data_IF_724032890952
#
_entry.id   IF_724032890952
#
_cell.length_a   1.000
_cell.length_b   1.000
_cell.length_c   1.000
_cell.angle_alpha   90.00
_cell.angle_beta   90.00
_cell.angle_gamma   90.00
#
_symmetry.space_group_name_H-M   'P 1'
#
loop_
_entity.id
_entity.type
_entity.pdbx_description
1 polymer ?
#
# COMPACT_ATOMS: atom_id res chain seq x y z
N UNK A 1 -21.65 -26.33 -40.20
CA UNK A 1 -23.18 -26.71 -39.56
C UNK A 1 -23.29 -25.60 -37.68
N UNK A 2 -23.74 -24.60 -37.71
CA UNK A 2 -23.75 -24.01 -36.58
C UNK A 2 -24.98 -24.16 -35.96
N UNK A 3 -25.13 -24.84 -34.79
CA UNK A 3 -26.29 -25.29 -34.02
C UNK A 3 -26.68 -23.46 -33.31
N UNK A 4 -27.90 -23.45 -33.06
CA UNK A 4 -28.45 -22.05 -32.09
C UNK A 4 -28.55 -22.13 -30.63
N UNK A 5 -27.97 -21.00 -30.22
CA UNK A 5 -27.68 -20.90 -28.93
C UNK A 5 -29.06 -20.54 -27.89
N UNK A 6 -29.91 -20.95 -27.08
CA UNK A 6 -31.09 -21.37 -26.69
C UNK A 6 -31.25 -19.65 -25.41
N UNK A 7 -32.19 -18.55 -26.34
CA UNK A 7 -32.20 -17.54 -25.24
C UNK A 7 -32.77 -17.82 -24.10
N UNK A 8 -32.22 -17.25 -22.98
CA UNK A 8 -32.50 -17.00 -21.42
C UNK A 8 -33.45 -15.85 -21.54
N UNK A 9 -34.94 -16.06 -21.20
CA UNK A 9 -35.66 -14.72 -20.98
C UNK A 9 -35.36 -15.04 -20.07
N UNK A 10 -35.17 -13.39 -19.73
CA UNK A 10 -35.48 -12.13 -18.26
C UNK A 10 -35.94 -11.29 -17.79
N UNK A 11 -37.54 -11.79 -18.08
CA UNK A 11 -38.61 -10.98 -17.35
C UNK A 11 -38.40 -11.07 -15.66
N UNK A 12 -37.56 -9.82 -15.35
CA UNK A 12 -37.34 -9.19 -13.58
C UNK A 12 -38.42 -8.01 -13.82
N UNK A 13 -39.38 -8.33 -12.83
CA UNK A 13 -40.53 -7.28 -12.99
C UNK A 13 -39.92 -6.03 -11.28
N UNK A 14 -39.69 -4.95 -12.08
CA UNK A 14 -39.25 -4.02 -11.17
C UNK A 14 -39.71 -3.42 -9.94
N UNK A 15 -39.49 -3.30 -9.20
CA UNK A 15 -39.81 -3.07 -7.90
C UNK A 15 -39.30 -2.02 -7.53
N UNK A 16 -39.84 -0.48 -7.19
CA UNK A 16 -39.25 0.46 -6.49
C UNK A 16 -39.67 0.74 -5.42
N UNK A 17 -38.40 0.78 -4.85
CA UNK A 17 -38.24 0.74 -2.58
C UNK A 17 -37.86 2.33 -2.87
N UNK A 18 -39.07 2.80 -2.64
CA UNK A 18 -38.92 4.27 -1.78
C UNK A 18 -38.23 4.11 -0.30
N UNK A 19 -36.89 4.37 0.22
CA UNK A 19 -36.62 4.18 1.54
C UNK A 19 -36.97 5.71 2.32
N UNK A 20 -37.71 5.79 3.13
CA UNK A 20 -38.12 6.73 4.15
C UNK A 20 -36.86 6.60 5.14
N UNK A 21 -36.20 7.37 5.44
CA UNK A 21 -34.80 7.72 5.96
C UNK A 21 -35.38 7.89 7.74
N UNK A 22 -35.17 6.55 8.53
CA UNK A 22 -35.53 6.67 9.98
C UNK A 22 -34.24 7.98 10.94
N UNK A 23 -34.99 8.57 11.60
CA UNK A 23 -34.31 9.18 12.05
C UNK A 23 -33.35 8.10 13.29
N UNK A 24 -32.46 8.75 13.68
CA UNK A 24 -31.11 8.11 14.68
C UNK A 24 -31.16 8.86 15.75
N UNK A 25 -32.08 8.29 17.02
CA UNK A 25 -31.75 9.10 18.19
C UNK A 25 -30.61 8.47 18.72
N UNK A 26 -30.27 9.81 19.44
CA UNK A 26 -28.55 9.82 19.86
C UNK A 26 -29.07 9.18 21.31
N UNK A 27 -28.24 8.60 22.30
CA UNK A 27 -27.78 8.34 23.19
C UNK A 27 -27.13 9.39 24.35
N UNK A 28 -28.67 9.57 25.08
CA UNK A 28 -28.36 11.02 26.44
C UNK A 28 -27.08 9.92 27.23
N UNK A 29 -26.09 10.74 27.12
CA UNK A 29 -24.90 10.66 28.21
C UNK A 29 -25.28 11.00 29.91
N UNK A 30 -25.11 9.56 30.57
CA UNK A 30 -25.76 9.90 32.28
C UNK A 30 -24.97 11.00 33.11
N UNK A 31 -25.41 11.84 33.98
CA UNK A 31 -25.21 13.03 34.99
C UNK A 31 -23.98 12.08 35.77
N UNK A 32 -22.77 12.36 35.78
CA UNK A 32 -22.09 12.07 36.51
C UNK A 32 -21.60 12.78 38.20
N UNK A 33 -21.79 12.14 39.09
CA UNK A 33 -21.90 12.57 40.85
C UNK A 33 -20.96 13.50 41.29
N UNK A 34 -21.22 14.57 41.93
CA UNK A 34 -20.39 14.48 43.44
C UNK A 34 -19.06 15.56 43.28
N UNK A 35 -19.93 16.31 43.92
CA UNK A 35 -18.55 17.94 44.70
C UNK A 35 -18.01 16.98 45.38
N UNK A 36 -16.77 18.00 45.66
CA UNK A 36 -15.81 18.44 47.01
C UNK A 36 -16.47 19.46 47.65
N UNK A 37 -16.65 19.58 48.90
CA UNK A 37 -16.92 20.29 50.04
C UNK A 37 -15.39 21.11 49.80
N UNK A 38 -15.42 22.74 49.67
CA UNK A 38 -14.15 23.70 50.01
C UNK A 38 -14.31 23.89 51.55
N UNK A 39 -13.34 23.72 51.86
CA UNK A 39 -13.68 24.27 53.34
C UNK A 39 -12.71 25.91 53.20
N UNK A 40 -12.96 26.54 53.65
CA UNK A 40 -12.53 27.97 53.38
C UNK A 40 -11.57 28.16 54.97
N UNK A 41 -10.38 28.76 54.33
CA UNK A 41 -9.17 29.02 55.35
C UNK A 41 -9.07 30.23 55.09
N UNK A 42 -9.36 31.48 56.24
CA UNK A 42 -9.13 32.82 56.15
C UNK A 42 -7.80 33.31 56.08
N UNK A 43 -6.83 33.00 55.50
CA UNK A 43 -5.25 33.81 55.71
C UNK A 43 -4.52 33.68 54.01
N UNK A 44 -4.90 34.42 53.10
CA UNK A 44 -4.34 34.59 51.95
C UNK A 44 -5.33 36.04 51.72
N UNK A 45 -5.24 37.12 52.38
CA UNK A 45 -5.12 38.43 51.80
C UNK A 45 -4.32 39.34 51.97
N UNK A 46 -3.08 39.16 51.26
CA UNK A 46 -2.38 39.97 50.11
C UNK A 46 -1.51 39.62 49.12
N UNK A 47 -1.22 40.04 48.36
CA UNK A 47 -0.62 39.80 46.83
C UNK A 47 -1.21 38.71 45.77
N UNK A 48 -2.68 39.44 45.37
CA UNK A 48 -3.19 38.90 44.25
C UNK A 48 -3.80 39.79 43.60
N UNK A 49 -2.88 41.39 42.69
CA UNK A 49 -2.92 42.07 42.08
C UNK A 49 -2.13 41.36 40.40
N UNK A 50 -2.32 40.06 40.77
CA UNK A 50 -1.86 39.78 38.69
C UNK A 50 -3.30 39.94 38.00
N UNK A 51 -2.77 40.68 36.88
CA UNK A 51 -3.61 41.40 36.09
C UNK A 51 -4.39 40.07 35.72
N UNK A 52 -5.61 39.89 35.66
CA UNK A 52 -6.89 39.10 34.94
C UNK A 52 -6.10 38.99 33.47
N UNK A 53 -6.02 37.61 32.85
CA UNK A 53 -5.84 37.42 31.43
C UNK A 53 -6.26 38.05 31.08
N UNK A 54 -6.49 39.07 29.95
CA UNK A 54 -7.59 39.71 29.17
C UNK A 54 -8.20 38.42 28.11
N UNK A 55 -9.38 37.98 28.48
CA UNK A 55 -9.87 37.04 27.40
C UNK A 55 -9.37 36.92 26.07
N UNK A 56 -8.66 36.82 25.50
CA UNK A 56 -7.77 36.84 23.96
C UNK A 56 -8.77 36.51 23.39
N UNK A 57 -10.05 37.60 22.50
CA UNK A 57 -10.65 37.08 21.35
C UNK A 57 -9.82 35.98 20.61
N UNK A 58 -10.83 34.71 20.55
CA UNK A 58 -10.81 33.24 19.91
C UNK A 58 -10.41 33.89 18.70
N UNK A 59 -8.99 33.29 18.40
CA UNK A 59 -8.48 33.62 16.99
C UNK A 59 -9.63 32.89 15.93
N UNK A 60 -9.90 34.07 14.70
CA UNK A 60 -10.84 33.95 13.43
C UNK A 60 -9.90 32.78 13.02
N UNK A 61 -11.14 31.25 12.48
CA UNK A 61 -10.76 30.51 12.15
C UNK A 61 -9.77 30.89 10.73
N UNK A 62 -9.00 30.19 10.08
CA UNK A 62 -8.22 30.67 9.11
C UNK A 62 -8.90 30.59 7.75
N UNK A 63 -9.12 31.10 6.74
CA UNK A 63 -10.32 31.10 5.76
C UNK A 63 -9.23 30.68 4.66
N UNK A 64 -9.18 29.24 4.58
CA UNK A 64 -8.12 28.10 4.05
C UNK A 64 -8.62 28.59 2.08
N UNK A 65 -10.04 28.99 1.66
CA UNK A 65 -10.58 28.76 0.58
C UNK A 65 -10.18 30.32 -0.33
N UNK A 66 -10.13 31.32 0.67
CA UNK A 66 -9.60 32.65 0.30
C UNK A 66 -8.22 32.69 -0.36
N UNK A 67 -7.79 31.52 -0.18
CA UNK A 67 -6.05 31.76 -0.37
C UNK A 67 -6.17 31.48 -2.46
N UNK A 68 -5.78 32.12 -3.28
CA UNK A 68 -4.85 31.53 -4.60
C UNK A 68 -5.03 30.36 -4.60
N UNK A 69 -5.27 29.65 -5.89
CA UNK A 69 -5.34 27.86 -5.71
C UNK A 69 -4.20 27.40 -6.27
N UNK A 70 -3.09 27.94 -6.33
CA UNK A 70 -1.67 27.78 -6.37
C UNK A 70 -1.51 27.68 -5.28
N UNK A 71 -1.52 28.47 -4.26
CA UNK A 71 -1.34 28.79 -3.12
C UNK A 71 -1.89 27.15 -2.43
N UNK A 72 -3.03 27.04 -2.31
CA UNK A 72 -3.55 25.37 -2.45
C UNK A 72 -3.16 24.52 -2.82
N UNK A 73 -2.68 24.28 -4.02
CA UNK A 73 -1.97 23.04 -4.55
C UNK A 73 -0.71 23.10 -4.06
N UNK A 74 0.06 24.00 -3.26
CA UNK A 74 1.17 24.12 -2.91
C UNK A 74 1.11 23.39 -1.50
N UNK A 75 0.20 24.09 -0.80
CA UNK A 75 -0.29 23.84 0.40
C UNK A 75 -0.38 21.75 0.43
N UNK A 76 -1.03 21.23 -0.77
CA UNK A 76 -1.59 20.36 -0.56
C UNK A 76 -0.48 19.13 -0.97
N UNK A 77 0.61 19.51 -1.91
CA UNK A 77 1.51 18.80 -1.91
C UNK A 77 3.18 19.12 -0.73
N UNK A 78 2.51 19.64 0.43
CA UNK A 78 3.27 19.77 1.61
C UNK A 78 2.51 18.89 2.98
N UNK A 79 1.11 18.66 2.31
CA UNK A 79 0.27 18.25 3.05
C UNK A 79 0.47 16.50 3.01
N UNK A 80 -0.08 16.13 1.81
CA UNK A 80 -0.13 15.07 1.22
C UNK A 80 1.00 14.11 1.11
N UNK A 81 1.37 13.36 2.20
CA UNK A 81 2.62 12.75 1.78
C UNK A 81 2.65 11.81 0.63
N UNK A 82 3.59 11.13 0.51
CA UNK A 82 4.37 9.45 -0.09
C UNK A 82 3.72 8.58 0.51
N UNK A 83 2.64 7.96 0.19
CA UNK A 83 1.43 6.99 0.86
C UNK A 83 1.80 5.72 -0.49
N UNK A 84 1.82 4.40 0.22
CA UNK A 84 1.46 3.06 -0.25
C UNK A 84 0.68 2.56 0.13
N UNK A 85 0.03 2.25 -0.52
CA UNK A 85 -1.43 1.21 -0.17
C UNK A 85 -1.23 0.18 -0.79
N UNK A 86 -1.49 -0.56 -0.46
CA UNK A 86 -1.91 -2.17 -0.19
C UNK A 86 -3.36 -2.37 -0.40
N UNK A 87 -4.05 -3.25 -1.88
CA UNK A 87 -5.25 -3.07 -2.11
C UNK A 87 -5.49 -4.24 -2.17
N UNK A 88 -6.65 -5.32 -1.28
CA UNK A 88 -6.80 -6.46 -1.46
C UNK A 88 -8.23 -6.40 -1.54
N UNK A 89 -9.06 -7.64 -2.14
CA UNK A 89 -10.68 -8.03 -2.54
C UNK A 89 -10.49 -9.10 -1.93
N UNK A 90 -12.01 -9.36 -1.06
CA UNK A 90 -12.24 -10.53 -0.54
C UNK A 90 -13.65 -11.12 -1.60
N UNK A 91 -12.87 -12.45 -1.78
CA UNK A 91 -13.74 -13.24 -2.93
C UNK A 91 -14.85 -13.76 -2.28
N UNK A 92 -16.25 -13.27 -2.92
CA UNK A 92 -17.54 -13.81 -1.73
C UNK A 92 -17.56 -15.15 -1.89
N UNK A 93 -16.94 -15.80 -2.62
CA UNK A 93 -17.40 -17.26 -2.58
C UNK A 93 -16.48 -17.90 -1.56
N UNK A 94 -15.25 -17.37 -1.50
CA UNK A 94 -14.24 -18.07 0.20
C UNK A 94 -14.27 -17.36 1.04
N UNK A 95 -15.07 -16.13 1.46
CA UNK A 95 -15.87 -15.51 2.32
C UNK A 95 -16.75 -16.01 3.05
N UNK A 96 -17.91 -16.70 2.21
CA UNK A 96 -19.06 -17.23 2.24
C UNK A 96 -18.87 -19.11 3.24
N UNK A 97 -17.48 -19.52 2.26
CA UNK A 97 -17.15 -20.38 2.46
C UNK A 97 -16.53 -20.83 4.18
N UNK A 98 -15.82 -19.47 4.76
CA UNK A 98 -15.60 -19.11 5.84
C UNK A 98 -16.33 -18.99 7.07
N UNK A 99 -17.84 -18.16 6.19
CA UNK A 99 -18.26 -17.92 7.52
C UNK A 99 -19.41 -19.12 7.95
N UNK A 100 -19.78 -20.35 6.24
CA UNK A 100 -20.09 -21.41 6.81
C UNK A 100 -19.42 -22.46 7.79
N UNK A 101 -17.92 -22.33 7.75
CA UNK A 101 -17.05 -22.90 8.76
C UNK A 101 -17.28 -22.49 10.17
N UNK A 102 -17.45 -21.47 10.24
CA UNK A 102 -17.14 -20.87 11.24
C UNK A 102 -18.73 -21.01 12.16
N UNK A 103 -20.26 -20.67 11.62
CA UNK A 103 -21.22 -20.91 11.93
C UNK A 103 -22.22 -21.82 10.78
N UNK A 104 -21.97 -23.31 11.31
CA UNK A 104 -22.23 -24.41 10.13
C UNK A 104 -24.41 -23.94 9.89
N UNK A 105 -24.57 -23.69 11.57
CA UNK A 105 -26.28 -24.19 11.61
C UNK A 105 -26.85 -22.46 11.16
N UNK A 106 -26.09 -21.50 11.03
CA UNK A 106 -26.76 -19.98 9.78
C UNK A 106 -26.70 -20.17 8.63
N UNK A 107 -28.00 -19.52 8.38
CA UNK A 107 -28.09 -19.34 7.01
C UNK A 107 -27.46 -18.05 7.07
N UNK A 108 -26.00 -18.18 6.10
CA UNK A 108 -25.21 -17.05 5.42
C UNK A 108 -25.86 -16.60 4.01
N UNK A 109 -25.83 -15.45 3.86
CA UNK A 109 -25.97 -14.65 2.31
C UNK A 109 -24.76 -14.62 1.63
N UNK A 110 -24.39 -14.77 0.30
CA UNK A 110 -23.27 -14.54 -0.02
C UNK A 110 -22.76 -13.27 0.29
N UNK A 111 -21.84 -12.71 0.72
CA UNK A 111 -21.02 -11.31 0.74
C UNK A 111 -21.14 -10.71 -0.40
N UNK A 112 -21.23 -9.23 -0.22
CA UNK A 112 -20.68 -8.75 -1.46
C UNK A 112 -19.43 -9.16 -1.82
N UNK A 113 -18.66 -8.98 -2.68
CA UNK A 113 -17.14 -8.32 -3.21
C UNK A 113 -16.77 -7.06 -2.28
N UNK A 114 -15.83 -6.47 -1.64
CA UNK A 114 -15.24 -5.57 -0.70
C UNK A 114 -13.74 -5.57 -1.43
N UNK A 115 -13.22 -4.10 -1.58
CA UNK A 115 -12.24 -3.80 -1.76
C UNK A 115 -11.83 -3.25 -0.37
N UNK A 116 -10.51 -2.96 0.10
CA UNK A 116 -9.69 -2.84 1.18
C UNK A 116 -8.59 -2.72 1.08
N UNK A 117 -8.23 -1.02 1.42
CA UNK A 117 -6.74 -0.46 1.08
C UNK A 117 -6.20 -0.36 2.67
N UNK A 118 -4.78 -1.08 2.86
CA UNK A 118 -3.80 -0.94 4.18
C UNK A 118 -2.59 -0.06 3.84
N UNK A 119 -2.34 1.04 4.82
CA UNK A 119 -1.18 1.93 3.83
C UNK A 119 -0.24 0.97 4.71
N UNK A 120 0.83 1.11 4.09
CA UNK A 120 2.22 0.45 4.58
C UNK A 120 2.66 1.91 4.49
N UNK A 121 3.35 2.60 5.98
CA UNK A 121 4.04 3.73 6.57
C UNK A 121 3.26 4.37 6.84
N UNK A 122 3.95 5.73 6.96
CA UNK A 122 2.84 7.00 7.78
C UNK A 122 1.19 6.94 7.43
N UNK A 123 -0.02 7.25 8.14
CA UNK A 123 -1.13 7.28 7.85
C UNK A 123 -1.16 8.72 6.83
N UNK A 124 -1.48 8.11 5.35
CA UNK A 124 -1.95 9.15 4.77
C UNK A 124 -2.76 10.47 5.19
N UNK A 125 -2.91 11.56 5.32
CA UNK A 125 -3.99 12.68 5.68
C UNK A 125 -5.36 12.46 4.69
N UNK A 126 -5.80 11.47 4.84
CA UNK A 126 -7.24 11.41 4.23
C UNK A 126 -8.14 11.84 4.68
N UNK A 127 -7.92 11.96 6.01
CA UNK A 127 -8.89 12.92 6.84
C UNK A 127 -9.40 14.55 6.22
N UNK A 128 -8.28 14.53 5.12
CA UNK A 128 -8.55 16.41 4.14
C UNK A 128 -9.98 15.57 3.22
N UNK A 129 -10.18 14.42 2.64
CA UNK A 129 -11.13 14.06 2.17
C UNK A 129 -12.59 14.25 2.30
N UNK A 130 -12.68 14.20 3.75
CA UNK A 130 -13.93 14.32 4.42
C UNK A 130 -14.38 15.26 5.29
N UNK A 131 -13.50 16.19 4.96
CA UNK A 131 -13.52 18.10 5.78
C UNK A 131 -14.66 18.46 5.10
N UNK A 132 -14.67 18.85 3.43
CA UNK A 132 -16.17 19.07 2.75
C UNK A 132 -15.58 19.06 1.18
N UNK A 133 -16.95 19.34 0.79
CA UNK A 133 -17.07 18.94 -0.51
C UNK A 133 -15.91 19.78 -1.69
N UNK A 134 -15.66 20.95 -1.25
CA UNK A 134 -14.29 21.99 -2.20
C UNK A 134 -13.31 21.44 -2.09
N UNK A 135 -12.45 20.91 -0.60
CA UNK A 135 -11.49 20.03 -0.55
C UNK A 135 -11.50 18.77 -0.97
N UNK A 136 -12.38 17.82 -1.26
CA UNK A 136 -12.56 17.07 -1.70
C UNK A 136 -12.38 16.83 -3.32
N UNK A 137 -12.87 18.01 -3.83
CA UNK A 137 -12.58 17.76 -4.83
C UNK A 137 -11.16 18.33 -5.49
N UNK A 138 -10.58 19.26 -4.76
CA UNK A 138 -9.15 19.43 -5.14
C UNK A 138 -8.31 18.66 -4.87
N UNK A 139 -8.39 17.98 -3.13
CA UNK A 139 -7.69 17.13 -3.07
C UNK A 139 -7.29 16.04 -3.48
N UNK A 140 -8.31 15.03 -3.77
CA UNK A 140 -8.35 14.14 -4.42
C UNK A 140 -7.33 13.87 -5.79
N UNK A 141 -6.98 14.57 -6.25
CA UNK A 141 -6.03 14.61 -7.42
C UNK A 141 -4.46 14.02 -6.52
N UNK A 142 -4.13 14.44 -5.52
CA UNK A 142 -3.04 15.02 -4.72
C UNK A 142 -2.72 13.92 -4.18
N UNK A 143 -4.04 13.43 -3.30
CA UNK A 143 -4.28 12.37 -2.87
C UNK A 143 -3.76 10.92 -4.04
N UNK A 144 -4.42 10.87 -4.64
CA UNK A 144 -4.07 9.38 -5.63
C UNK A 144 -2.55 9.79 -6.61
N UNK A 145 -2.55 10.96 -6.53
CA UNK A 145 -1.08 11.33 -7.43
C UNK A 145 0.17 10.89 -6.40
N UNK A 146 0.17 10.96 -5.11
CA UNK A 146 0.97 10.61 -4.54
C UNK A 146 1.05 9.20 -3.69
N UNK A 147 -0.27 8.54 -4.11
CA UNK A 147 -0.23 7.22 -3.93
C UNK A 147 -0.03 6.46 -4.52
N UNK A 148 1.24 5.22 -4.28
CA UNK A 148 1.51 3.95 -5.09
C UNK A 148 0.15 2.79 -4.53
N UNK A 149 -0.39 2.40 -5.69
CA UNK A 149 -1.39 1.16 -5.14
C UNK A 149 -0.51 0.43 -5.51
N UNK A 150 -0.80 -0.64 -4.46
CA UNK A 150 -0.20 -1.76 -5.09
C UNK A 150 -1.49 -2.87 -4.76
N UNK A 151 -1.00 -4.32 -6.03
CA UNK A 151 -2.34 -5.27 -6.17
C UNK A 151 -1.56 -6.31 -6.61
N UNK A 152 -2.09 -7.25 -5.47
CA UNK A 152 -1.82 -8.71 -5.91
C UNK A 152 -2.95 -9.30 -6.57
N UNK A 153 -3.62 -9.15 -7.32
CA UNK A 153 -4.56 -9.10 -8.06
C UNK A 153 -4.92 -8.48 -9.46
N UNK A 154 -5.06 -9.06 -10.80
CA UNK A 154 -5.64 -8.30 -11.81
C UNK A 154 -7.01 -8.03 -11.61
N UNK A 155 -7.56 -8.85 -10.80
CA UNK A 155 -8.99 -9.08 -10.55
C UNK A 155 -9.76 -7.52 -9.47
N UNK A 156 -8.56 -7.19 -8.52
CA UNK A 156 -8.79 -6.16 -7.49
C UNK A 156 -8.52 -5.09 -8.86
N UNK A 157 -7.58 -5.30 -9.14
CA UNK A 157 -6.81 -3.92 -9.79
C UNK A 157 -8.17 -3.45 -10.54
N UNK A 158 -8.87 -4.45 -11.71
CA UNK A 158 -9.82 -4.15 -12.51
C UNK A 158 -11.03 -3.67 -11.76
N UNK A 159 -11.49 -4.07 -11.05
CA UNK A 159 -12.49 -3.49 -9.81
C UNK A 159 -12.56 -2.15 -9.34
N UNK A 160 -10.79 -2.16 -8.59
CA UNK A 160 -10.76 -0.89 -8.28
C UNK A 160 -10.99 0.28 -9.31
N UNK A 161 -10.26 0.02 -9.85
CA UNK A 161 -10.34 1.23 -11.50
C UNK A 161 -11.97 1.21 -11.46
N UNK A 162 -12.55 0.58 -11.64
CA UNK A 162 -14.19 0.58 -11.65
C UNK A 162 -14.40 1.58 -10.69
N UNK A 163 -14.65 1.39 -9.71
CA UNK A 163 -15.27 1.97 -8.62
C UNK A 163 -14.50 3.20 -7.96
N UNK A 164 -13.50 3.74 -8.06
CA UNK A 164 -13.21 5.02 -8.06
C UNK A 164 -13.53 6.45 -9.23
N UNK A 165 -13.88 7.32 -8.69
CA UNK A 165 -14.25 8.40 -8.92
C UNK A 165 -13.56 8.52 -10.34
N UNK A 166 -13.63 9.52 -11.90
CA UNK A 166 -12.27 9.38 -12.80
C UNK A 166 -11.27 10.83 -12.51
N UNK A 167 -11.72 11.69 -11.55
CA UNK A 167 -10.78 12.15 -11.14
C UNK A 167 -9.43 11.81 -10.48
N UNK A 168 -9.90 10.67 -9.46
CA UNK A 168 -8.69 10.18 -9.21
C UNK A 168 -7.94 8.92 -9.91
N UNK A 169 -8.94 8.79 -10.96
CA UNK A 169 -8.07 7.57 -12.19
C UNK A 169 -7.15 8.08 -12.75
N UNK A 170 -7.54 9.57 -13.35
CA UNK A 170 -6.63 9.48 -14.53
C UNK A 170 -5.80 10.63 -13.56
N UNK A 171 -5.30 10.85 -11.86
CA UNK A 171 -4.14 11.07 -11.23
C UNK A 171 -3.97 9.70 -10.69
N UNK A 172 -3.67 8.83 -11.26
CA UNK A 172 -3.13 7.84 -10.61
C UNK A 172 -1.63 7.89 -11.15
N UNK A 173 -0.55 8.05 -10.70
CA UNK A 173 0.92 8.41 -11.36
C UNK A 173 1.55 6.96 -11.10
N UNK A 174 1.24 6.25 -9.81
CA UNK A 174 2.44 5.21 -9.58
C UNK A 174 1.30 4.27 -9.03
N UNK A 175 2.12 2.81 -9.54
CA UNK A 175 1.22 1.32 -9.77
C UNK A 175 2.13 0.71 -9.55
N UNK A 176 1.85 -0.44 -8.56
CA UNK A 176 2.35 -1.91 -8.36
C UNK A 176 1.56 -2.91 -8.61
N UNK A 177 2.06 -3.92 -9.02
CA UNK A 177 1.15 -5.32 -9.59
C UNK A 177 1.62 -6.43 -9.76
N UNK A 178 1.21 -7.32 -8.35
CA UNK A 178 2.10 -8.64 -8.82
C UNK A 178 0.69 -9.16 -9.77
N UNK A 179 1.44 -10.19 -10.63
CA UNK A 179 0.37 -10.90 -11.52
C UNK A 179 1.51 -12.24 -11.48
N UNK A 180 0.44 -13.34 -10.98
CA UNK A 180 1.22 -14.45 -11.21
C UNK A 180 -0.12 -15.43 -12.64
N UNK A 181 1.20 -15.84 -13.71
CA UNK A 181 0.01 -16.04 -14.89
C UNK A 181 0.01 -17.31 -14.07
N UNK A 182 -1.03 -18.02 -15.92
CA UNK A 182 -1.35 -19.31 -15.76
C UNK A 182 -0.47 -20.11 -16.16
N UNK A 183 0.13 -21.21 -16.06
CA UNK A 183 1.10 -21.89 -16.78
C UNK A 183 0.29 -23.19 -18.05
N UNK A 184 1.00 -23.66 -18.65
CA UNK A 184 0.42 -24.68 -19.98
C UNK A 184 -0.42 -25.57 -19.10
N UNK A 185 -1.39 -25.70 -19.70
CA UNK A 185 -2.18 -26.79 -18.82
C UNK A 185 -1.92 -28.29 -19.01
N UNK A 186 -1.89 -29.61 -18.42
CA UNK A 186 -1.31 -30.17 -19.16
C UNK A 186 -2.11 -30.94 -20.05
N UNK A 187 -3.84 -30.50 -20.07
CA UNK A 187 -4.88 -31.07 -20.72
C UNK A 187 -4.90 -29.83 -21.91
N UNK A 188 -4.95 -30.38 -22.92
CA UNK A 188 -5.64 -29.05 -24.07
C UNK A 188 -6.84 -28.51 -23.74
N UNK A 189 -7.59 -29.43 -23.32
CA UNK A 189 -9.21 -28.35 -23.35
C UNK A 189 -9.11 -27.36 -22.16
N UNK A 190 -7.93 -27.65 -21.09
CA UNK A 190 -8.13 -26.47 -20.31
C UNK A 190 -7.53 -25.09 -20.54
N UNK A 191 -6.67 -24.87 -21.80
CA UNK A 191 -5.93 -23.89 -22.47
C UNK A 191 -6.81 -23.08 -22.86
N UNK A 192 -7.85 -23.34 -22.40
CA UNK A 192 -9.21 -22.19 -23.05
C UNK A 192 -8.85 -21.17 -21.30
N UNK A 193 -8.55 -21.90 -20.55
CA UNK A 193 -8.58 -20.95 -19.08
C UNK A 193 -7.74 -20.18 -18.92
N UNK A 194 -6.36 -20.50 -19.92
CA UNK A 194 -5.08 -19.67 -19.62
C UNK A 194 -5.51 -18.26 -21.05
N UNK A 195 -6.05 -18.95 -21.80
CA UNK A 195 -6.53 -17.93 -22.81
C UNK A 195 -7.51 -16.57 -22.61
N UNK A 196 -8.22 -17.17 -21.74
CA UNK A 196 -9.69 -16.34 -21.55
C UNK A 196 -8.63 -15.61 -19.95
N UNK A 197 -7.26 -16.22 -18.98
CA UNK A 197 -6.68 -15.16 -18.60
C UNK A 197 -5.44 -13.92 -18.99
N UNK A 198 -5.01 -14.74 -19.84
CA UNK A 198 -3.89 -14.10 -20.86
C UNK A 198 -4.98 -12.81 -21.61
N UNK A 199 -6.09 -12.92 -22.45
CA UNK A 199 -7.35 -11.75 -22.52
C UNK A 199 -7.26 -10.97 -21.61
N UNK A 200 -7.63 -11.42 -20.33
CA UNK A 200 -8.19 -10.90 -18.90
C UNK A 200 -7.11 -9.39 -18.37
N UNK A 201 -6.16 -9.87 -18.92
CA UNK A 201 -4.56 -9.73 -18.10
C UNK A 201 -4.66 -8.08 -19.33
N UNK A 202 -4.14 -8.83 -20.45
CA UNK A 202 -3.75 -7.32 -21.86
C UNK A 202 -5.37 -6.43 -21.34
N UNK A 203 -6.85 -6.99 -21.79
CA UNK A 203 -7.92 -6.32 -21.28
C UNK A 203 -7.55 -4.98 -20.18
N UNK A 204 -7.45 -5.44 -18.94
CA UNK A 204 -7.04 -4.91 -17.64
C UNK A 204 -5.25 -4.02 -17.81
N UNK A 205 -4.59 -4.36 -18.77
CA UNK A 205 -3.21 -3.41 -18.82
C UNK A 205 -3.54 -2.28 -19.93
N UNK A 206 -5.14 -2.55 -20.85
CA UNK A 206 -5.52 -1.79 -21.67
C UNK A 206 -6.14 -0.61 -21.20
N UNK A 207 -6.79 -1.16 -20.12
CA UNK A 207 -7.00 -0.24 -19.14
C UNK A 207 -6.70 0.86 -18.25
N UNK A 208 -6.03 0.20 -17.82
CA UNK A 208 -4.86 1.35 -17.00
C UNK A 208 -3.99 2.15 -17.96
N UNK A 209 -3.59 2.02 -18.91
CA UNK A 209 -2.92 3.13 -20.16
C UNK A 209 -3.98 3.80 -20.40
N UNK A 210 -4.96 3.26 -20.62
CA UNK A 210 -6.15 4.72 -21.21
C UNK A 210 -7.24 5.43 -19.76
N UNK A 211 -7.21 5.02 -18.87
CA UNK A 211 -7.43 5.55 -17.66
C UNK A 211 -6.88 6.09 -16.83
N UNK A 212 -5.40 6.20 -16.44
CA UNK A 212 -4.06 6.86 -15.38
C UNK A 212 -3.31 7.46 -16.00
N UNK A 213 -2.67 8.62 -15.48
CA UNK A 213 -1.36 9.05 -15.59
C UNK A 213 0.04 8.41 -15.44
N UNK A 214 -0.10 7.15 -16.05
CA UNK A 214 1.10 6.44 -15.34
C UNK A 214 2.13 6.70 -16.19
N UNK A 215 3.12 6.94 -14.96
CA UNK A 215 4.79 7.41 -15.35
C UNK A 215 5.65 6.28 -14.82
N UNK A 216 4.89 5.63 -13.35
CA UNK A 216 5.67 4.85 -12.45
C UNK A 216 5.37 4.00 -12.63
N UNK A 217 5.65 2.40 -12.72
CA UNK A 217 5.40 1.02 -12.53
C UNK A 217 6.20 0.03 -11.95
N UNK A 218 6.20 -0.43 -11.18
CA UNK A 218 6.41 -1.78 -10.35
C UNK A 218 5.67 -3.31 -10.79
N UNK A 219 6.45 -3.98 -11.54
CA UNK A 219 5.68 -4.69 -11.95
C UNK A 219 6.37 -6.37 -11.47
N UNK A 220 5.49 -7.31 -10.50
CA UNK A 220 5.84 -8.31 -9.82
C UNK A 220 5.46 -9.60 -11.07
N UNK A 221 5.82 -10.62 -11.93
CA UNK A 221 5.37 -11.09 -12.93
C UNK A 221 5.90 -12.59 -12.95
N UNK A 222 5.28 -13.68 -12.24
CA UNK A 222 5.91 -15.12 -12.12
C UNK A 222 4.76 -15.52 -13.73
N UNK A 223 5.61 -15.99 -14.21
CA UNK A 223 4.89 -16.78 -15.48
C UNK A 223 5.77 -18.13 -15.23
N UNK A 224 4.76 -18.97 -15.98
CA UNK A 224 4.63 -20.74 -15.96
C UNK A 224 4.66 -20.98 -17.11
N UNK A 225 4.40 -20.62 -18.25
CA UNK A 225 4.26 -20.28 -19.59
C UNK A 225 5.18 -21.61 -20.56
N UNK A 226 5.00 -22.62 -20.97
CA UNK A 226 6.10 -23.46 -21.61
C UNK A 226 5.51 -24.06 -22.89
N UNK A 227 6.41 -23.84 -23.95
CA UNK A 227 8.09 -23.83 -23.67
C UNK A 227 7.61 -21.77 -23.91
N UNK A 228 8.49 -21.48 -23.22
CA UNK A 228 9.54 -20.17 -23.32
C UNK A 228 10.16 -19.91 -23.90
N UNK A 229 11.03 -18.91 -23.93
CA UNK A 229 12.33 -18.15 -24.34
C UNK A 229 12.64 -16.83 -23.41
N UNK A 230 11.81 -16.68 -22.33
CA UNK A 230 11.75 -15.32 -22.20
C UNK A 230 12.55 -14.50 -23.28
N UNK A 231 12.16 -14.37 -24.31
CA UNK A 231 12.39 -13.49 -25.37
C UNK A 231 11.21 -11.99 -25.20
N UNK A 232 11.84 -10.71 -25.22
CA UNK A 232 11.01 -9.81 -25.30
C UNK A 232 9.81 -9.39 -26.24
N UNK A 233 10.33 -10.33 -27.28
CA UNK A 233 9.64 -10.70 -28.55
C UNK A 233 8.27 -11.73 -28.42
N UNK A 234 8.16 -12.19 -27.33
CA UNK A 234 7.53 -13.26 -27.05
C UNK A 234 5.52 -12.69 -27.08
N UNK A 235 4.84 -13.71 -27.22
CA UNK A 235 3.42 -12.69 -26.27
C UNK A 235 3.25 -12.34 -25.21
N UNK A 236 3.99 -12.99 -23.90
CA UNK A 236 3.57 -12.89 -22.63
C UNK A 236 4.40 -11.07 -22.65
N UNK A 237 5.02 -10.74 -22.88
CA UNK A 237 5.72 -9.63 -22.98
C UNK A 237 5.08 -8.78 -23.90
N UNK A 238 3.95 -8.84 -24.78
CA UNK A 238 3.39 -8.03 -25.90
C UNK A 238 2.36 -6.93 -24.82
N UNK A 239 1.59 -7.25 -23.88
CA UNK A 239 0.59 -6.44 -23.35
C UNK A 239 1.47 -5.54 -22.45
N UNK A 240 2.65 -6.23 -21.79
CA UNK A 240 3.23 -5.14 -21.15
C UNK A 240 3.87 -4.05 -22.18
N UNK A 241 4.28 -4.38 -23.05
CA UNK A 241 5.17 -3.09 -24.04
C UNK A 241 3.86 -2.26 -24.39
N UNK A 242 2.74 -2.91 -24.82
CA UNK A 242 1.19 -2.07 -25.00
C UNK A 242 1.59 -1.44 -24.31
N UNK A 243 1.43 -1.73 -22.92
CA UNK A 243 1.04 -0.64 -21.69
C UNK A 243 1.85 0.33 -21.83
N UNK A 244 3.21 0.14 -21.92
CA UNK A 244 3.78 1.18 -21.49
C UNK A 244 3.67 2.63 -23.10
N UNK A 245 2.98 1.80 -24.14
CA UNK A 245 2.91 2.99 -25.24
C UNK A 245 4.69 3.73 -25.46
N UNK A 246 4.14 4.89 -25.52
CA UNK A 246 5.47 5.63 -25.74
C UNK A 246 6.91 5.55 -24.63
N UNK A 247 6.57 5.23 -23.63
CA UNK A 247 7.35 4.91 -22.71
C UNK A 247 7.23 5.42 -21.51
N UNK A 248 7.33 4.72 -20.09
CA UNK A 248 7.00 5.40 -18.77
C UNK A 248 8.52 5.73 -18.22
N UNK A 249 8.41 6.59 -17.29
CA UNK A 249 9.43 7.33 -16.57
C UNK A 249 10.60 6.36 -15.51
N UNK A 250 9.31 5.72 -14.95
CA UNK A 250 10.41 4.64 -14.18
C UNK A 250 9.46 3.36 -14.26
N UNK A 251 10.11 2.48 -14.68
CA UNK A 251 10.13 0.77 -14.61
C UNK A 251 10.79 0.18 -13.61
N UNK A 252 10.14 -0.64 -12.75
CA UNK A 252 11.07 -1.72 -11.76
C UNK A 252 10.18 -3.26 -12.04
N UNK A 253 10.77 -4.00 -12.96
CA UNK A 253 10.63 -5.12 -13.33
C UNK A 253 11.10 -6.67 -12.58
N UNK A 254 10.17 -7.65 -11.80
CA UNK A 254 10.84 -8.71 -11.27
C UNK A 254 10.25 -9.78 -11.90
N UNK A 255 11.15 -10.59 -12.35
CA UNK A 255 10.27 -11.97 -13.35
C UNK A 255 10.87 -12.75 -12.66
N UNK A 256 10.06 -13.74 -11.97
CA UNK A 256 10.15 -15.37 -11.77
C UNK A 256 9.42 -16.02 -12.59
N UNK A 257 10.67 -17.59 -13.22
CA UNK A 257 10.12 -18.73 -14.03
C UNK A 257 10.51 -19.62 -13.07
N UNK A 258 9.65 -21.02 -12.88
CA UNK A 258 9.92 -22.36 -12.43
C UNK A 258 11.20 -22.71 -13.32
N UNK A 259 11.02 -22.83 -14.60
CA UNK A 259 11.91 -23.70 -15.36
C UNK A 259 13.61 -23.05 -15.94
N UNK A 260 13.75 -21.81 -14.97
CA UNK A 260 14.56 -20.72 -15.68
C UNK A 260 15.60 -20.14 -14.68
N UNK A 261 16.64 -20.34 -14.81
CA UNK A 261 17.71 -19.65 -13.80
C UNK A 261 17.48 -18.37 -13.58
N UNK A 262 17.54 -17.44 -12.12
CA UNK A 262 17.43 -16.29 -11.93
C UNK A 262 18.06 -15.38 -12.24
N UNK A 263 18.79 -15.91 -13.41
CA UNK A 263 20.33 -14.48 -13.74
C UNK A 263 19.46 -14.50 -15.31
N UNK A 264 19.15 -15.57 -15.73
CA UNK A 264 17.87 -15.55 -17.34
C UNK A 264 17.16 -14.74 -17.04
N UNK A 265 16.19 -14.79 -15.87
CA UNK A 265 14.88 -14.06 -15.69
C UNK A 265 14.94 -12.73 -15.44
N UNK A 266 15.75 -12.25 -14.59
CA UNK A 266 16.75 -10.70 -14.18
C UNK A 266 17.28 -10.45 -15.58
N UNK A 267 17.69 -11.15 -16.59
CA UNK A 267 18.66 -10.21 -17.59
C UNK A 267 17.08 -9.77 -18.52
N UNK A 268 16.23 -11.04 -18.57
CA UNK A 268 15.12 -10.65 -19.60
C UNK A 268 14.02 -9.69 -18.68
N UNK A 269 14.14 -9.50 -17.83
CA UNK A 269 13.21 -8.39 -17.40
C UNK A 269 14.10 -7.15 -17.21
N UNK A 270 15.14 -6.91 -16.83
CA UNK A 270 16.16 -5.90 -17.23
C UNK A 270 15.67 -4.89 -18.72
N UNK A 271 15.70 -6.38 -19.76
CA UNK A 271 15.90 -6.23 -20.99
C UNK A 271 14.15 -5.45 -21.65
N UNK A 272 13.12 -5.94 -21.17
CA UNK A 272 11.89 -5.67 -20.93
C UNK A 272 12.04 -4.29 -20.12
N UNK A 273 12.41 -3.78 -19.08
CA UNK A 273 12.29 -2.23 -18.18
C UNK A 273 12.75 -1.82 -19.04
N UNK A 274 14.18 -1.96 -20.03
CA UNK A 274 14.95 -0.68 -20.65
C UNK A 274 14.08 -0.22 -22.22
N UNK A 275 13.53 -1.51 -22.71
CA UNK A 275 12.19 -1.31 -23.41
C UNK A 275 11.31 -0.27 -23.11
N UNK A 276 10.31 -0.43 -21.92
CA UNK A 276 9.28 0.37 -21.04
C UNK A 276 9.73 1.47 -20.54
N UNK A 277 11.03 1.83 -20.69
CA UNK A 277 11.39 3.21 -20.04
C UNK A 277 11.89 4.09 -21.27
N UNK A 278 11.14 5.20 -21.28
CA UNK A 278 11.57 6.31 -22.22
C UNK A 278 13.18 6.55 -21.83
N UNK A 279 13.74 7.07 -22.68
CA UNK A 279 15.23 7.43 -22.45
C UNK A 279 15.87 8.04 -21.20
N UNK A 280 14.81 8.95 -21.36
CA UNK A 280 15.09 10.26 -20.05
C UNK A 280 14.50 9.48 -18.82
N UNK A 281 13.69 8.66 -18.63
CA UNK A 281 13.63 7.71 -17.57
C UNK A 281 14.87 6.80 -17.44
N UNK A 282 15.43 6.12 -18.14
CA UNK A 282 16.79 5.46 -18.40
C UNK A 282 17.75 6.37 -17.38
N UNK A 283 17.42 7.52 -18.01
CA UNK A 283 19.09 8.85 -17.15
C UNK A 283 19.15 8.55 -16.17
N UNK A 284 17.82 9.05 -16.01
CA UNK A 284 17.56 9.75 -14.46
C UNK A 284 17.45 8.08 -12.72
N UNK A 285 16.45 6.88 -13.61
CA UNK A 285 16.76 6.09 -13.12
C UNK A 285 18.05 5.68 -12.89
N UNK A 286 19.21 5.55 -13.83
CA UNK A 286 20.98 5.19 -13.43
C UNK A 286 21.44 6.49 -12.14
N UNK A 287 21.30 7.81 -12.41
CA UNK A 287 21.68 8.72 -11.61
C UNK A 287 21.41 8.51 -10.25
N UNK A 288 19.76 8.37 -9.98
CA UNK A 288 19.08 7.99 -9.08
C UNK A 288 20.23 6.39 -8.17
N UNK A 289 20.33 5.46 -9.20
CA UNK A 289 21.36 4.37 -8.84
C UNK A 289 22.92 4.66 -7.88
N UNK A 290 22.82 5.28 -8.87
CA UNK A 290 24.29 6.30 -8.59
C UNK A 290 24.58 6.85 -7.17
N UNK A 291 23.27 7.69 -7.11
CA UNK A 291 23.31 8.11 -5.57
C UNK A 291 22.92 7.46 -4.55
N UNK A 292 22.09 6.59 -4.83
CA UNK A 292 22.05 4.99 -3.72
C UNK A 292 23.34 4.59 -3.39
N UNK A 293 23.84 4.24 -4.29
CA UNK A 293 25.40 3.29 -4.33
C UNK A 293 26.20 4.44 -3.70
N UNK A 294 26.25 5.40 -3.77
CA UNK A 294 27.11 6.47 -3.00
C UNK A 294 26.54 6.61 -1.55
N UNK A 295 25.21 6.85 -1.26
CA UNK A 295 25.38 7.00 -0.15
C UNK A 295 25.21 5.76 0.32
N UNK A 296 24.99 4.43 0.11
CA UNK A 296 25.47 2.98 0.51
C UNK A 296 26.72 2.96 1.00
N UNK A 297 27.50 3.35 0.33
CA UNK A 297 28.75 3.25 0.20
C UNK A 297 29.90 4.37 1.74
N UNK A 298 28.98 5.23 1.61
CA UNK A 298 29.45 6.23 2.85
C UNK A 298 28.93 5.72 4.07
N UNK A 299 27.44 4.94 4.18
CA UNK A 299 27.27 4.49 5.25
C UNK A 299 28.14 3.08 5.63
N UNK A 300 28.55 2.38 4.92
CA UNK A 300 29.39 1.54 4.87
C UNK A 300 31.04 2.17 5.57
N UNK A 301 31.18 3.03 5.04
CA UNK A 301 32.68 3.59 5.67
C UNK A 301 32.31 3.92 7.02
N UNK A 302 31.07 4.55 7.01
CA UNK A 302 30.66 5.11 8.48
C UNK A 302 30.82 3.88 9.47
N UNK A 303 30.21 3.06 9.02
CA UNK A 303 29.69 1.85 9.93
C UNK A 303 30.97 1.28 10.28
N UNK A 304 32.16 1.07 9.27
CA UNK A 304 33.77 0.41 9.30
C UNK A 304 34.40 1.36 10.22
N UNK A 305 34.33 2.55 10.20
CA UNK A 305 35.17 3.65 11.04
C UNK A 305 34.53 3.63 12.33
N UNK A 306 33.41 3.55 12.54
CA UNK A 306 32.99 3.33 13.77
C UNK A 306 33.08 2.02 14.76
N UNK A 307 33.68 0.98 13.84
CA UNK A 307 33.80 -0.49 14.18
C UNK A 307 35.33 -0.25 14.84
N UNK A 308 36.14 0.10 13.99
CA UNK A 308 37.14 0.64 14.26
C UNK A 308 37.74 1.17 15.80
N UNK A 309 37.15 1.76 16.23
CA UNK A 309 37.16 2.72 17.34
C UNK A 309 36.44 1.85 18.58
N UNK A 310 36.40 0.15 18.21
CA UNK A 310 35.84 -0.43 19.45
C UNK A 310 37.37 -0.52 20.35
N UNK A 311 36.98 -0.51 21.41
CA UNK A 311 38.37 -0.52 22.32
C UNK A 311 39.47 -1.72 22.35
N UNK A 312 40.42 -1.85 22.18
CA UNK A 312 41.30 -2.93 22.06
C UNK A 312 41.51 -3.10 23.58
N UNK A 313 41.05 -3.85 24.45
CA UNK A 313 41.33 -4.42 25.97
C UNK A 313 42.45 -4.92 26.15
N UNK A 314 43.72 -3.96 25.71
CA UNK A 314 45.13 -4.87 26.13
C UNK A 314 45.11 -6.11 27.61
N UNK A 315 45.01 -6.61 27.79
CA UNK A 315 45.17 -7.52 28.81
C UNK A 315 46.65 -7.37 29.23
N UNK A 316 46.78 -6.89 30.54
CA UNK A 316 47.98 -7.30 30.93
C UNK A 316 48.54 -8.41 30.56
N UNK A 317 49.54 -8.76 30.14
CA UNK A 317 50.40 -10.03 29.91
C UNK A 317 51.14 -10.22 30.94
N UNK A 318 50.57 -10.92 31.86
CA UNK A 318 51.62 -10.81 33.29
C UNK A 318 50.57 -11.45 34.31
N UNK A 319 50.63 -13.02 33.99
CA UNK A 319 49.79 -14.15 34.35
C UNK A 319 50.67 -15.66 34.23
N UNK A 320 51.15 -16.05 35.00
CA UNK A 320 51.78 -17.17 34.88
C UNK A 320 51.22 -18.13 34.14
N UNK A 321 51.43 -19.29 33.69
CA UNK A 321 51.53 -20.69 32.84
C UNK A 321 50.47 -21.70 34.27
N UNK A 322 49.15 -21.65 34.44
CA UNK A 322 48.63 -22.51 35.48
C UNK A 322 47.43 -23.40 34.18
N UNK A 323 47.84 -24.55 33.71
CA UNK A 323 47.00 -25.05 33.15
C UNK A 323 46.39 -26.05 34.01
N UNK A 324 44.79 -25.48 34.16
CA UNK A 324 43.87 -26.16 34.56
C UNK A 324 42.93 -26.47 33.51
N UNK A 325 41.87 -27.66 33.56
CA UNK A 325 41.10 -27.42 32.70
C UNK A 325 39.79 -26.37 32.54
N UNK A 326 39.33 -25.82 31.60
CA UNK A 326 38.81 -25.13 31.09
C UNK A 326 37.04 -25.36 32.03
N UNK A 327 36.11 -25.25 32.81
CA UNK A 327 35.24 -25.39 33.31
C UNK A 327 34.48 -24.42 32.26
N UNK A 328 33.78 -25.31 31.08
CA UNK A 328 32.81 -24.08 30.32
C UNK A 328 31.88 -23.89 31.56
N UNK A 329 32.07 -22.87 32.33
CA UNK A 329 30.55 -21.93 32.68
C UNK A 329 29.53 -21.09 31.90
N UNK A 330 28.69 -22.27 31.28
CA UNK A 330 27.30 -21.64 30.67
C UNK A 330 26.71 -20.74 31.60
N UNK A 331 26.62 -19.88 31.54
CA UNK A 331 25.63 -18.79 32.24
C UNK A 331 24.43 -18.93 31.31
N UNK A 332 23.44 -19.24 31.63
CA UNK A 332 22.23 -19.59 31.16
C UNK A 332 21.36 -18.59 31.85
N UNK A 333 21.75 -17.86 32.23
CA UNK A 333 20.87 -16.78 32.85
C UNK A 333 21.30 -15.36 32.77
N UNK A 334 20.75 -14.35 31.60
CA UNK A 334 20.70 -13.05 31.19
C UNK A 334 20.40 -12.77 30.65
N UNK A 335 19.75 -12.84 29.37
CA UNK A 335 18.88 -12.24 28.19
C UNK A 335 17.27 -11.98 28.14
N UNK A 336 16.65 -12.70 28.99
CA UNK A 336 15.52 -13.03 29.19
C UNK A 336 14.52 -11.44 29.23
N UNK A 337 15.80 -10.81 29.89
CA UNK A 337 14.67 -9.59 30.48
C UNK A 337 14.84 -8.43 29.64
N UNK A 338 15.52 -8.20 28.56
CA UNK A 338 15.57 -7.48 27.59
C UNK A 338 14.60 -7.67 26.35
N UNK A 339 13.29 -8.64 26.38
CA UNK A 339 12.81 -9.37 25.97
C UNK A 339 11.79 -8.21 25.75
N UNK A 340 11.43 -7.29 25.18
CA UNK A 340 10.53 -6.22 24.88
C UNK A 340 9.44 -6.55 24.66
N UNK A 341 8.52 -6.51 25.41
CA UNK A 341 7.13 -7.20 25.40
C UNK A 341 6.49 -6.78 23.97
N UNK A 342 6.25 -7.09 22.96
CA UNK A 342 5.64 -6.83 22.24
C UNK A 342 3.98 -6.33 22.59
N UNK A 343 3.74 -4.93 22.05
CA UNK A 343 2.41 -4.26 22.38
C UNK A 343 1.24 -5.20 21.87
N UNK A 344 -0.17 -5.24 22.59
CA UNK A 344 -1.05 -6.17 22.35
C UNK A 344 -1.53 -5.32 20.92
N UNK A 345 -1.95 -6.13 19.69
CA UNK A 345 -2.43 -6.22 18.80
C UNK A 345 -3.61 -5.88 19.27
N UNK A 346 -3.71 -4.23 18.79
CA UNK A 346 -5.02 -3.66 18.63
C UNK A 346 -6.28 -4.39 17.46
N UNK A 347 -7.05 -5.30 17.99
CA UNK A 347 -8.24 -5.43 16.42
C UNK A 347 -9.07 -4.15 16.64
N UNK A 348 -9.23 -3.79 14.76
CA UNK A 348 -10.34 -2.62 14.63
C UNK A 348 -11.33 -3.36 14.07
#
# INVERSE_FOLDING_TARGET
>A
MRLPNPKRDRTVPNRKRQSIPRSVSQPQSPPGPNDPVKIASPAARALANIAKPVPSRPARPFRFFDLPGEIRNRIYDLVVPEARVMVFGTHPQKALQQLKKREPKTKHQSPRYHIRGTFTGEPTEASLLFSCRQMNREAIRYVYARTTFCFTSVVVLRKFLNNIPEAARTSIVSLEITNIGYGEPPLLADREWKLRHDAKWSAVLNQVKQQTALRQLVLNITNFDWPIQLEVREPWATPLLALAGDGLDRVDLTLEHDGFPQERCTAAAKELEKRMMTGDGRKKKRQEEKRKAAEEKKRIEESTRKATKVLTIRLPSGAAKTSGPVKKLVRSKGLEQYAVAQPPVAFC
#
